data_IF_428728408191
#
_entry.id   IF_428728408191
#
_cell.length_a   1.000
_cell.length_b   1.000
_cell.length_c   1.000
_cell.angle_alpha   90.00
_cell.angle_beta   90.00
_cell.angle_gamma   90.00
#
_symmetry.space_group_name_H-M   'P 1'
#
loop_
_entity.id
_entity.type
_entity.pdbx_description
1 polymer ?
#
# COMPACT_ATOMS: atom_id res chain seq x y z
N UNK A 1 7.66 36.46 34.21
CA UNK A 1 6.61 35.08 34.64
C UNK A 1 5.54 34.33 34.12
N UNK A 2 5.71 35.00 32.40
CA UNK A 2 4.15 33.67 31.72
C UNK A 2 4.59 32.57 31.26
N UNK A 3 5.99 32.36 30.83
CA UNK A 3 6.94 31.51 29.99
C UNK A 3 6.83 29.62 30.90
N UNK A 4 6.81 29.74 31.98
CA UNK A 4 6.85 28.62 32.14
C UNK A 4 6.10 27.73 32.47
N UNK A 5 4.31 28.16 32.35
CA UNK A 5 3.41 27.71 32.37
C UNK A 5 2.62 27.41 31.27
N UNK A 6 3.08 27.59 29.97
CA UNK A 6 2.84 27.45 28.81
C UNK A 6 3.73 26.04 28.57
N UNK A 7 5.15 26.04 28.86
CA UNK A 7 5.78 25.35 28.73
C UNK A 7 5.63 23.66 29.03
N UNK A 8 5.12 24.03 30.58
CA UNK A 8 4.75 22.41 31.38
C UNK A 8 3.29 22.40 30.75
N UNK A 9 2.33 23.38 30.46
CA UNK A 9 0.74 22.91 29.50
C UNK A 9 1.38 22.14 28.34
N UNK A 10 2.62 22.37 27.51
CA UNK A 10 2.59 21.91 26.44
C UNK A 10 3.28 20.35 26.88
N UNK A 11 4.28 20.00 27.95
CA UNK A 11 4.97 19.41 28.23
C UNK A 11 4.30 18.03 28.37
N UNK A 12 2.92 18.57 29.15
CA UNK A 12 2.16 17.84 29.91
C UNK A 12 1.25 17.05 27.90
N UNK A 13 1.00 18.08 27.41
CA UNK A 13 -0.28 17.53 26.84
C UNK A 13 0.87 16.76 25.60
N UNK A 14 2.13 17.00 25.09
CA UNK A 14 3.23 16.10 25.11
C UNK A 14 3.16 14.64 25.24
N UNK A 15 3.47 14.16 26.77
CA UNK A 15 2.95 13.55 27.35
C UNK A 15 2.32 12.52 27.33
N UNK A 16 0.72 13.05 26.99
CA UNK A 16 -0.49 11.99 27.45
C UNK A 16 -0.42 11.85 25.41
N UNK A 17 -0.03 12.14 24.46
CA UNK A 17 -0.50 12.54 23.26
C UNK A 17 0.81 10.95 22.89
N UNK A 18 1.76 11.13 23.57
CA UNK A 18 3.00 9.95 23.13
C UNK A 18 2.23 8.57 23.57
N UNK A 19 1.22 8.65 25.31
CA UNK A 19 0.75 7.35 25.51
C UNK A 19 -0.36 6.36 24.24
N UNK A 20 -1.38 7.53 23.51
CA UNK A 20 -2.25 7.17 22.86
C UNK A 20 -1.43 6.69 21.56
N UNK A 21 -0.11 7.49 20.61
CA UNK A 21 0.48 7.27 19.87
C UNK A 21 1.21 5.62 19.94
N UNK A 22 1.83 5.36 20.88
CA UNK A 22 2.13 4.06 21.16
C UNK A 22 1.32 2.85 21.13
N UNK A 23 0.26 2.82 21.41
CA UNK A 23 -1.17 2.12 20.95
C UNK A 23 -1.38 1.84 19.78
N UNK A 24 -1.25 2.77 19.08
CA UNK A 24 -1.30 2.70 17.42
C UNK A 24 -0.18 2.05 16.79
N UNK A 25 1.35 2.80 17.30
CA UNK A 25 2.31 2.19 17.04
C UNK A 25 2.61 0.62 17.15
N UNK A 26 2.30 0.01 18.38
CA UNK A 26 2.19 -1.50 18.64
C UNK A 26 1.37 -2.20 17.78
N UNK A 27 0.16 -1.69 17.61
CA UNK A 27 -0.71 -2.25 16.27
C UNK A 27 -0.06 -2.14 15.17
N UNK A 28 0.69 -0.84 15.01
CA UNK A 28 1.74 -1.01 13.19
C UNK A 28 2.64 -2.70 13.12
N UNK A 29 3.13 -2.55 14.53
CA UNK A 29 4.42 -3.64 14.65
C UNK A 29 3.40 -4.89 14.47
N UNK A 30 3.05 -5.34 15.27
CA UNK A 30 2.01 -6.79 15.46
C UNK A 30 1.53 -6.42 13.63
N UNK A 31 0.75 -5.77 13.53
CA UNK A 31 0.05 -5.96 11.97
C UNK A 31 1.24 -6.52 10.91
N UNK A 32 2.18 -5.73 10.57
CA UNK A 32 3.61 -5.68 9.73
C UNK A 32 4.34 -7.16 10.23
N UNK A 33 4.27 -7.02 11.56
CA UNK A 33 5.13 -8.47 11.96
C UNK A 33 4.29 -9.54 11.22
N UNK A 34 3.00 -9.73 11.52
CA UNK A 34 1.84 -10.28 11.21
C UNK A 34 2.58 -11.05 9.60
N UNK A 35 1.89 -9.67 8.79
CA UNK A 35 1.66 -10.07 7.56
C UNK A 35 3.65 -10.32 6.81
N UNK A 36 4.78 -9.54 7.02
CA UNK A 36 5.70 -10.74 6.57
C UNK A 36 5.65 -11.97 6.89
N UNK A 37 5.63 -12.19 8.76
CA UNK A 37 5.38 -13.53 8.68
C UNK A 37 4.53 -14.77 8.08
N UNK A 38 3.00 -14.28 7.37
CA UNK A 38 2.40 -14.91 6.78
C UNK A 38 2.95 -15.62 5.48
N UNK A 39 4.11 -14.52 4.85
CA UNK A 39 4.65 -14.65 3.73
C UNK A 39 5.71 -15.95 4.44
N UNK A 40 6.19 -16.00 5.41
CA UNK A 40 7.43 -16.59 5.87
C UNK A 40 7.45 -17.94 5.35
N UNK A 41 8.44 -18.95 4.97
CA UNK A 41 8.56 -20.06 4.66
C UNK A 41 9.16 -20.28 5.76
N UNK A 42 10.26 -19.98 6.66
CA UNK A 42 11.01 -20.73 7.85
C UNK A 42 10.32 -20.26 8.89
N UNK A 43 9.17 -19.46 9.18
CA UNK A 43 8.00 -19.67 10.33
C UNK A 43 7.02 -19.69 9.87
N UNK A 44 6.54 -20.96 10.21
CA UNK A 44 4.97 -21.28 10.07
C UNK A 44 4.03 -20.59 11.38
N UNK A 45 3.25 -20.01 10.45
CA UNK A 45 2.41 -19.43 12.17
C UNK A 45 1.10 -20.08 12.06
N UNK A 46 0.85 -20.49 13.01
CA UNK A 46 -0.48 -21.55 13.49
C UNK A 46 -1.68 -20.70 12.88
N UNK A 47 -2.93 -21.17 12.54
CA UNK A 47 -4.21 -20.85 12.28
C UNK A 47 -4.80 -19.59 13.77
N UNK A 48 -4.04 -20.79 15.07
CA UNK A 48 -5.00 -19.73 16.41
C UNK A 48 -3.54 -18.67 16.53
N UNK A 49 -2.46 -18.36 16.19
CA UNK A 49 -1.54 -17.50 16.53
C UNK A 49 -1.69 -16.21 15.71
N UNK A 50 -2.06 -16.47 14.30
CA UNK A 50 -2.48 -15.55 13.18
C UNK A 50 -4.01 -14.79 14.07
N UNK A 51 -4.51 -15.91 14.17
CA UNK A 51 -5.97 -14.99 14.69
C UNK A 51 -5.85 -14.52 15.63
N UNK A 52 -5.02 -14.90 16.92
CA UNK A 52 -4.45 -14.09 17.93
C UNK A 52 -3.64 -12.40 17.90
N UNK A 53 -2.81 -12.65 16.74
CA UNK A 53 -2.15 -10.97 16.01
C UNK A 53 -3.32 -10.56 15.38
N UNK A 54 -4.31 -10.88 14.54
CA UNK A 54 -5.27 -10.20 14.04
C UNK A 54 -6.00 -9.76 15.32
N UNK A 55 -7.18 -10.43 15.96
CA UNK A 55 -7.72 -9.59 16.95
C UNK A 55 -6.59 -8.96 18.36
N UNK A 56 -5.67 -8.96 18.27
CA UNK A 56 -4.75 -8.28 19.00
C UNK A 56 -4.64 -7.00 18.23
N UNK A 57 -4.69 -6.60 17.03
CA UNK A 57 -4.58 -5.51 16.06
C UNK A 57 -5.68 -5.14 16.17
N UNK A 58 -7.27 -5.36 15.94
CA UNK A 58 -8.28 -4.72 15.87
C UNK A 58 -8.69 -4.51 17.36
N UNK A 59 -7.85 -4.97 18.73
CA UNK A 59 -8.39 -4.69 19.95
C UNK A 59 -7.74 -3.17 19.89
N UNK A 60 -6.29 -3.08 19.68
CA UNK A 60 -5.64 -1.97 19.69
C UNK A 60 -6.07 -0.80 19.14
N UNK A 61 -6.34 -1.39 17.73
CA UNK A 61 -6.95 0.28 17.34
C UNK A 61 -8.45 0.49 17.36
N UNK A 62 -9.00 -0.33 18.31
CA UNK A 62 -10.49 -0.22 18.95
C UNK A 62 -10.09 1.04 19.77
N UNK A 63 -9.23 0.53 20.86
CA UNK A 63 -8.75 1.20 21.88
C UNK A 63 -8.28 2.66 21.91
N UNK A 64 -7.31 3.01 20.89
CA UNK A 64 -7.18 3.82 19.79
C UNK A 64 -7.83 4.97 19.88
N UNK A 65 -9.03 4.51 18.69
CA UNK A 65 -10.40 4.83 18.77
C UNK A 65 -11.17 5.27 19.87
N UNK A 66 -11.21 4.90 20.71
CA UNK A 66 -11.79 4.95 21.88
C UNK A 66 -10.85 6.68 22.85
N UNK A 67 -9.44 6.07 22.63
CA UNK A 67 -8.76 6.69 23.45
C UNK A 67 -9.16 8.72 22.77
N UNK A 68 -9.27 8.85 21.49
CA UNK A 68 -9.21 9.76 20.78
C UNK A 68 -10.89 9.92 20.39
N UNK A 69 -11.57 9.53 20.73
CA UNK A 69 -12.95 9.65 20.37
C UNK A 69 -13.65 10.96 20.92
N UNK A 70 -14.39 11.91 20.54
CA UNK A 70 -14.77 13.05 21.13
C UNK A 70 -16.52 13.18 21.58
N UNK A 71 -17.53 13.03 22.29
CA UNK A 71 -18.45 13.00 22.74
C UNK A 71 -19.32 13.16 21.90
N UNK A 72 -18.97 14.53 20.78
CA UNK A 72 -19.73 15.32 20.47
C UNK A 72 -19.71 14.41 19.15
N UNK A 73 -21.06 13.73 18.68
CA UNK A 73 -20.96 12.79 17.08
C UNK A 73 -21.37 14.14 16.37
N UNK A 74 -20.35 13.85 15.45
CA UNK A 74 -20.38 14.69 13.79
C UNK A 74 -21.01 14.16 12.87
N UNK A 75 -21.36 14.39 11.79
CA UNK A 75 -21.66 13.89 10.92
C UNK A 75 -20.86 12.90 10.22
N UNK A 76 -19.33 13.26 10.00
CA UNK A 76 -17.76 12.33 9.87
C UNK A 76 -17.72 11.12 10.67
N UNK A 77 -18.50 10.79 11.90
CA UNK A 77 -18.32 10.31 12.85
C UNK A 77 -19.28 9.02 12.17
N UNK A 78 -20.77 9.03 11.97
CA UNK A 78 -21.26 8.48 11.05
C UNK A 78 -20.96 7.73 9.18
N UNK A 79 -20.34 8.43 8.77
CA UNK A 79 -19.63 8.09 7.84
C UNK A 79 -18.60 7.11 7.98
N UNK A 80 -17.70 7.27 8.77
CA UNK A 80 -16.83 6.44 9.33
C UNK A 80 -17.77 5.10 10.39
N UNK A 81 -18.33 5.21 10.48
CA UNK A 81 -19.18 4.26 11.29
C UNK A 81 -20.21 2.79 10.02
N UNK A 82 -20.29 4.14 8.80
CA UNK A 82 -21.44 2.99 7.59
C UNK A 82 -19.65 2.31 7.29
N UNK A 83 -18.73 3.02 6.63
CA UNK A 83 -17.60 2.54 6.15
C UNK A 83 -17.39 1.34 6.78
N UNK A 84 -17.27 1.24 8.04
CA UNK A 84 -16.51 0.00 8.52
C UNK A 84 -17.21 -1.05 8.87
N UNK A 85 -18.74 -0.52 9.07
CA UNK A 85 -20.06 -1.64 8.74
C UNK A 85 -19.72 -2.14 7.25
N UNK A 86 -19.78 -1.57 6.07
CA UNK A 86 -19.22 -1.95 5.21
C UNK A 86 -18.10 -2.82 5.12
N UNK A 87 -17.06 -2.37 5.36
CA UNK A 87 -15.95 -2.91 5.53
C UNK A 87 -16.03 -4.59 5.99
N UNK A 88 -16.43 -4.50 7.34
CA UNK A 88 -16.96 -5.79 7.85
C UNK A 88 -17.82 -7.04 7.47
N UNK A 89 -18.95 -6.45 6.54
CA UNK A 89 -19.49 -7.00 5.61
C UNK A 89 -18.53 -7.85 4.66
N UNK A 90 -18.08 -6.94 4.11
CA UNK A 90 -17.38 -7.36 2.50
C UNK A 90 -16.38 -7.91 3.15
N UNK A 91 -15.64 -7.97 4.09
CA UNK A 91 -14.60 -8.93 4.74
C UNK A 91 -15.11 -10.30 4.92
N UNK A 92 -16.09 -9.90 5.61
CA UNK A 92 -16.72 -11.73 6.01
C UNK A 92 -17.22 -12.34 4.55
N UNK A 93 -17.87 -11.18 3.50
CA UNK A 93 -17.85 -12.24 2.24
C UNK A 93 -16.57 -12.37 1.38
N UNK A 94 -16.02 -12.03 1.35
CA UNK A 94 -14.46 -12.08 0.77
C UNK A 94 -13.66 -13.42 1.42
N UNK A 95 -13.91 -13.55 3.16
CA UNK A 95 -13.07 -14.24 3.52
C UNK A 95 -11.89 -13.62 3.61
N UNK A 96 -12.09 -12.41 4.03
CA UNK A 96 -10.41 -11.37 3.93
C UNK A 96 -10.40 -10.31 4.61
N UNK A 97 -9.67 -10.48 5.76
CA UNK A 97 -9.66 -9.17 6.86
C UNK A 97 -8.69 -7.68 6.45
N UNK A 98 -8.18 -7.82 5.20
CA UNK A 98 -6.85 -6.97 4.55
C UNK A 98 -7.89 -5.41 4.34
N UNK A 99 -8.95 -5.70 4.21
CA UNK A 99 -9.65 -4.21 3.75
C UNK A 99 -10.70 -3.65 5.49
N UNK A 100 -10.69 -4.67 6.18
CA UNK A 100 -11.37 -4.35 7.32
C UNK A 100 -9.66 -3.83 8.41
N UNK A 101 -8.95 -4.13 7.96
CA UNK A 101 -7.70 -3.74 8.62
C UNK A 101 -6.77 -2.53 8.08
N UNK A 102 -7.00 -1.94 6.88
CA UNK A 102 -6.78 -1.42 6.10
C UNK A 102 -7.66 0.11 6.91
N UNK A 103 -9.39 0.01 6.97
CA UNK A 103 -9.98 0.26 7.36
C UNK A 103 -9.97 1.07 9.24
N UNK A 104 -9.70 0.28 9.95
CA UNK A 104 -9.63 0.73 11.06
C UNK A 104 -7.99 1.00 11.41
N UNK A 105 -7.08 0.86 10.68
CA UNK A 105 -6.06 1.60 10.53
C UNK A 105 -6.08 3.03 10.14
N UNK A 106 -6.92 3.43 9.61
CA UNK A 106 -7.15 4.57 8.40
C UNK A 106 -7.96 5.25 9.51
N UNK A 107 -8.78 4.69 10.36
CA UNK A 107 -9.84 5.49 11.43
C UNK A 107 -9.01 5.82 12.67
N UNK A 108 -8.18 4.88 13.31
CA UNK A 108 -7.24 5.24 14.24
C UNK A 108 -6.09 5.90 13.87
N UNK A 109 -5.81 6.12 12.77
CA UNK A 109 -4.98 7.30 12.07
C UNK A 109 -4.84 8.65 12.46
N UNK A 110 -6.25 9.25 13.21
CA UNK A 110 -6.29 10.68 13.43
C UNK A 110 -5.34 11.09 14.44
N UNK A 111 -5.03 11.88 14.43
CA UNK A 111 -3.97 12.86 15.27
C UNK A 111 -2.26 12.14 15.40
N UNK A 112 -1.90 11.21 14.76
CA UNK A 112 -1.07 10.27 14.22
C UNK A 112 -0.08 11.09 13.35
N UNK A 113 1.11 10.87 13.38
CA UNK A 113 2.59 11.70 12.22
C UNK A 113 2.90 10.38 11.85
N UNK A 114 2.29 10.30 10.85
CA UNK A 114 2.25 9.28 9.39
C UNK A 114 4.07 9.31 8.98
N UNK A 115 4.81 10.51 9.12
CA UNK A 115 6.41 9.45 8.94
C UNK A 115 6.87 8.63 10.50
N UNK A 116 6.29 9.22 11.57
CA UNK A 116 6.44 7.94 12.39
C UNK A 116 6.29 6.68 12.37
N UNK A 117 4.97 6.65 11.98
CA UNK A 117 4.64 5.00 11.30
C UNK A 117 4.97 4.21 10.66
N UNK A 118 5.90 5.30 9.27
CA UNK A 118 6.38 4.62 8.25
C UNK A 118 7.80 3.99 8.71
N UNK A 119 8.21 5.18 9.50
CA UNK A 119 9.62 5.23 10.24
C UNK A 119 9.53 3.55 11.14
N UNK A 120 8.53 3.44 11.79
CA UNK A 120 7.92 2.26 12.66
C UNK A 120 8.19 0.59 11.55
N UNK A 121 7.50 1.06 10.83
CA UNK A 121 6.67 -0.53 9.53
C UNK A 121 8.03 0.00 8.71
N UNK A 122 8.84 0.71 8.65
CA UNK A 122 10.54 0.43 7.92
C UNK A 122 11.52 -0.23 8.72
N UNK A 123 11.62 0.01 9.80
CA UNK A 123 11.86 -1.20 11.36
C UNK A 123 12.29 -2.38 11.11
N UNK A 124 10.50 -2.33 11.53
CA UNK A 124 9.72 -3.60 11.27
C UNK A 124 10.18 -4.45 10.42
N UNK A 125 10.23 -4.15 8.98
CA UNK A 125 10.80 -4.46 7.60
C UNK A 125 11.94 -4.62 7.87
N UNK A 126 12.84 -3.96 8.02
CA UNK A 126 14.47 -4.05 7.98
C UNK A 126 14.51 -5.45 9.13
N UNK A 127 13.79 -5.54 9.80
CA UNK A 127 14.40 -6.55 10.71
C UNK A 127 13.95 -8.01 10.29
N UNK A 128 12.67 -7.94 10.00
CA UNK A 128 12.40 -9.48 9.49
C UNK A 128 12.90 -9.53 7.71
N UNK A 129 13.02 -8.98 7.19
CA UNK A 129 13.38 -9.28 5.81
C UNK A 129 15.30 -9.22 5.46
N UNK A 130 15.78 -8.13 6.89
CA UNK A 130 17.30 -9.05 6.95
C UNK A 130 17.59 -10.09 7.19
N UNK A 131 16.63 -10.90 8.53
CA UNK A 131 16.33 -11.98 8.96
C UNK A 131 16.39 -13.11 7.81
N UNK A 132 15.32 -13.20 6.89
CA UNK A 132 15.33 -13.52 5.87
C UNK A 132 15.95 -13.43 4.54
N UNK A 133 16.31 -12.31 4.73
CA UNK A 133 17.75 -12.78 3.77
C UNK A 133 18.87 -13.30 3.96
N UNK A 134 19.53 -13.37 5.36
CA UNK A 134 20.46 -14.17 6.20
C UNK A 134 20.46 -15.46 6.66
N UNK A 135 19.30 -15.92 6.36
CA UNK A 135 19.37 -17.21 6.20
C UNK A 135 19.09 -17.98 5.19
N UNK A 136 18.45 -17.06 3.69
CA UNK A 136 18.77 -17.41 2.91
C UNK A 136 20.44 -17.73 2.07
N UNK A 137 20.91 -16.34 2.44
CA UNK A 137 22.61 -16.90 2.19
C UNK A 137 23.39 -18.39 3.08
N UNK A 138 22.93 -18.16 4.28
CA UNK A 138 23.42 -19.61 5.13
C UNK A 138 23.09 -20.70 4.89
N UNK A 139 21.71 -20.96 4.22
CA UNK A 139 21.17 -21.95 3.20
C UNK A 139 21.90 -22.19 2.13
N UNK A 140 22.25 -21.35 1.37
CA UNK A 140 23.16 -21.43 -0.22
C UNK A 140 23.96 -21.96 0.93
N UNK A 141 24.97 -21.70 1.06
CA UNK A 141 26.33 -22.56 1.76
C UNK A 141 26.18 -23.30 2.53
N UNK A 142 25.61 -23.58 3.49
CA UNK A 142 25.06 -24.87 4.51
C UNK A 142 24.48 -25.90 4.32
N UNK A 143 23.05 -25.59 3.34
CA UNK A 143 22.30 -25.99 3.27
C UNK A 143 21.43 -25.63 2.10
N UNK A 144 22.14 -26.29 0.58
CA UNK A 144 21.64 -25.25 -0.57
C UNK A 144 20.39 -26.71 -1.18
N UNK A 145 20.52 -27.36 -0.85
CA UNK A 145 18.93 -28.24 -0.86
C UNK A 145 17.96 -27.85 -0.26
N UNK A 146 17.52 -26.87 0.77
CA UNK A 146 16.79 -26.49 1.70
C UNK A 146 16.34 -24.66 0.94
N UNK A 147 17.35 -24.39 -0.34
CA UNK A 147 16.97 -23.60 -0.93
C UNK A 147 15.30 -23.07 -1.96
N UNK A 148 14.44 -22.68 -1.51
CA UNK A 148 13.53 -22.67 -2.19
C UNK A 148 13.65 -21.38 -3.80
N UNK A 149 13.04 -22.57 -4.82
CA UNK A 149 13.06 -21.41 -6.21
C UNK A 149 11.38 -21.86 -6.76
N UNK A 150 11.21 -21.36 -7.64
CA UNK A 150 9.90 -21.57 -8.48
C UNK A 150 10.69 -21.62 -10.00
N UNK A 151 10.26 -22.27 -11.04
CA UNK A 151 10.48 -22.67 -12.09
C UNK A 151 9.36 -21.74 -13.07
N UNK A 152 9.55 -20.72 -13.48
CA UNK A 152 8.55 -19.59 -14.08
C UNK A 152 9.27 -19.50 -15.97
N UNK A 153 8.53 -19.72 -16.80
CA UNK A 153 8.88 -19.93 -17.95
C UNK A 153 10.64 -19.74 -17.82
N UNK A 154 10.77 -20.92 -17.67
CA UNK A 154 12.18 -21.77 -17.52
C UNK A 154 13.32 -21.05 -17.01
N UNK A 155 12.67 -20.29 -16.26
CA UNK A 155 14.05 -19.01 -15.17
C UNK A 155 13.50 -20.00 -13.86
N UNK A 156 15.11 -19.67 -13.46
CA UNK A 156 15.30 -19.92 -11.88
C UNK A 156 14.74 -18.66 -11.58
N UNK A 157 13.78 -18.59 -10.43
CA UNK A 157 13.52 -17.50 -9.27
C UNK A 157 13.50 -17.78 -8.13
N UNK A 158 14.36 -17.26 -7.31
CA UNK A 158 14.39 -17.46 -5.34
C UNK A 158 13.49 -16.73 -4.88
N UNK A 159 13.13 -17.20 -4.14
CA UNK A 159 11.97 -17.09 -3.55
C UNK A 159 12.43 -16.04 -1.79
N UNK A 160 13.80 -16.28 -1.54
CA UNK A 160 14.48 -16.02 -0.12
C UNK A 160 13.75 -16.23 1.02
N UNK A 161 13.12 -17.49 1.05
CA UNK A 161 12.14 -17.97 2.01
C UNK A 161 10.84 -17.16 2.28
N UNK A 162 10.35 -16.73 1.57
CA UNK A 162 9.00 -15.40 0.98
C UNK A 162 8.15 -16.51 0.27
N UNK A 163 7.20 -16.63 0.16
CA UNK A 163 6.18 -17.64 -0.24
C UNK A 163 5.83 -17.41 -1.76
N UNK A 164 6.59 -16.44 -2.58
CA UNK A 164 6.49 -16.53 -3.79
C UNK A 164 7.71 -15.49 -4.14
N UNK A 165 8.37 -15.42 -5.31
CA UNK A 165 9.37 -14.08 -6.07
C UNK A 165 8.91 -12.90 -5.98
N UNK A 166 7.51 -12.70 -6.24
CA UNK A 166 6.85 -11.32 -7.06
C UNK A 166 6.79 -10.71 -5.19
N UNK A 167 6.41 -11.98 -4.30
CA UNK A 167 5.98 -11.22 -3.16
C UNK A 167 7.32 -10.90 -2.44
N UNK A 168 8.12 -11.73 -2.47
CA UNK A 168 9.56 -10.94 -2.32
C UNK A 168 10.14 -9.85 -2.46
N UNK A 169 9.60 -9.61 -4.20
CA UNK A 169 10.66 -8.96 -4.36
C UNK A 169 9.54 -7.59 -3.93
N UNK A 170 8.44 -7.15 -4.06
CA UNK A 170 7.51 -6.37 -3.16
C UNK A 170 7.66 -5.77 -2.14
N UNK A 171 8.17 -6.94 -0.80
CA UNK A 171 8.08 -6.26 0.14
C UNK A 171 9.84 -5.69 0.49
N UNK A 172 10.82 -5.91 -0.35
CA UNK A 172 12.30 -4.72 -0.51
C UNK A 172 11.58 -3.95 -1.19
N UNK A 173 10.94 -3.83 -2.48
CA UNK A 173 10.50 -2.98 -3.32
C UNK A 173 9.92 -1.45 -2.14
N UNK A 174 9.00 -1.94 -1.35
CA UNK A 174 8.39 -1.13 -0.58
C UNK A 174 9.08 -0.35 0.59
N UNK A 175 10.01 -1.64 1.61
CA UNK A 175 11.14 -1.61 2.31
C UNK A 175 11.97 -0.13 1.61
N UNK A 176 12.27 0.29 0.46
CA UNK A 176 13.25 0.99 -0.24
C UNK A 176 12.71 2.21 -0.65
N UNK A 177 10.89 2.32 -1.09
CA UNK A 177 10.71 3.53 -0.61
C UNK A 177 10.06 4.11 0.79
N UNK A 178 9.95 3.03 1.55
CA UNK A 178 9.34 4.08 2.99
C UNK A 178 11.50 4.55 3.11
N UNK A 179 11.87 3.95 2.96
CA UNK A 179 13.60 4.94 3.23
C UNK A 179 13.99 6.12 2.74
N UNK A 180 13.03 5.70 1.10
CA UNK A 180 13.46 6.87 0.34
C UNK A 180 12.36 8.28 0.55
N UNK A 181 10.86 7.60 0.98
CA UNK A 181 10.28 8.54 1.57
C UNK A 181 10.49 9.22 3.23
N UNK A 182 11.40 8.68 3.75
CA UNK A 182 11.86 9.42 4.78
C UNK A 182 13.24 9.95 5.09
N UNK A 183 13.84 9.87 3.57
CA UNK A 183 15.21 10.26 3.75
C UNK A 183 14.80 11.60 2.38
N UNK A 184 13.34 11.61 2.05
CA UNK A 184 13.57 12.63 0.99
C UNK A 184 14.60 13.61 0.18
N UNK A 185 14.54 14.73 1.43
CA UNK A 185 15.21 16.20 1.04
C UNK A 185 16.81 15.47 1.12
N UNK A 186 17.07 14.58 1.82
CA UNK A 186 18.41 13.60 1.65
C UNK A 186 19.20 12.99 0.43
N UNK A 187 18.43 12.60 -0.51
CA UNK A 187 18.35 11.88 -1.05
C UNK A 187 19.57 12.41 -2.13
N UNK A 188 20.33 11.59 -2.31
CA UNK A 188 21.58 11.99 -3.34
C UNK A 188 22.11 10.44 -4.28
N UNK A 189 23.07 10.84 -5.09
CA UNK A 189 23.09 10.15 -6.69
C UNK A 189 24.40 9.04 -5.43
N UNK A 190 25.01 8.88 -4.84
CA UNK A 190 25.37 7.57 -3.78
C UNK A 190 24.37 6.93 -3.29
N UNK A 191 23.15 7.90 -2.38
CA UNK A 191 22.30 6.66 -1.68
C UNK A 191 21.02 5.88 -3.09
N UNK A 192 21.35 6.95 -4.41
CA UNK A 192 20.56 5.99 -5.39
C UNK A 192 21.64 4.80 -5.95
N UNK A 193 22.52 4.99 -6.00
CA UNK A 193 23.29 3.82 -6.58
C UNK A 193 23.59 2.46 -5.39
N UNK A 194 23.68 2.92 -4.05
CA UNK A 194 23.76 2.28 -3.04
C UNK A 194 22.45 1.55 -3.25
N UNK A 195 21.45 2.07 -3.39
CA UNK A 195 19.85 1.21 -3.21
C UNK A 195 19.43 0.83 -4.60
N UNK A 196 20.21 1.05 -5.11
CA UNK A 196 20.08 0.21 -6.46
C UNK A 196 20.42 -1.35 -6.86
N UNK A 197 21.93 -1.09 -6.23
CA UNK A 197 23.28 -2.00 -6.26
C UNK A 197 22.55 -3.31 -5.64
N UNK A 198 21.57 -2.57 -3.71
CA UNK A 198 21.02 -3.91 -3.22
C UNK A 198 19.79 -4.23 -3.90
N UNK A 199 19.12 -3.33 -4.28
CA UNK A 199 17.55 -3.73 -4.84
C UNK A 199 18.37 -4.54 -6.39
N UNK A 200 18.98 -4.26 -7.00
CA UNK A 200 19.56 -5.43 -8.31
C UNK A 200 19.79 -6.78 -8.03
N UNK A 201 20.28 -7.05 -6.73
CA UNK A 201 20.61 -8.34 -5.83
C UNK A 201 19.40 -8.55 -6.19
N UNK A 202 18.12 -8.52 -5.15
CA UNK A 202 17.42 -8.72 -4.83
C UNK A 202 16.06 -8.78 -6.30
N UNK A 203 16.44 -8.28 -7.17
CA UNK A 203 15.52 -8.41 -9.00
C UNK A 203 16.26 -9.16 -9.27
N UNK A 204 17.45 -9.36 -9.63
CA UNK A 204 18.39 -10.50 -10.14
C UNK A 204 17.81 -12.13 -9.16
N UNK A 205 17.89 -12.34 -8.15
CA UNK A 205 17.16 -13.41 -7.78
C UNK A 205 15.92 -13.62 -7.94
N UNK A 206 15.52 -12.99 -8.14
CA UNK A 206 13.50 -13.03 -8.06
C UNK A 206 13.02 -12.86 -9.53
N UNK A 207 13.71 -12.27 -10.38
CA UNK A 207 13.79 -12.05 -11.53
C UNK A 207 12.22 -10.88 -11.74
N UNK A 208 12.21 -10.45 -11.02
CA UNK A 208 10.56 -9.65 -10.45
C UNK A 208 10.56 -8.22 -11.85
N UNK A 209 10.04 -8.19 -12.73
CA UNK A 209 9.90 -7.52 -13.54
C UNK A 209 9.26 -5.84 -13.50
N UNK A 210 8.20 -6.67 -12.65
CA UNK A 210 7.27 -5.33 -12.47
C UNK A 210 8.06 -4.82 -11.49
N UNK A 211 8.70 -5.03 -10.28
CA UNK A 211 9.34 -4.47 -9.10
C UNK A 211 10.55 -3.13 -9.84
N UNK A 212 10.75 -3.96 -10.63
CA UNK A 212 12.32 -3.02 -11.44
C UNK A 212 11.97 -2.03 -12.23
N UNK A 213 10.73 -2.03 -13.11
CA UNK A 213 10.03 -0.83 -13.54
C UNK A 213 9.53 0.28 -12.71
N UNK A 214 8.87 -0.35 -11.21
CA UNK A 214 8.56 1.05 -10.54
C UNK A 214 9.50 1.54 -9.97
N UNK A 215 10.36 0.59 -9.24
CA UNK A 215 11.66 1.62 -8.90
C UNK A 215 12.59 2.12 -9.43
N UNK A 216 12.89 2.13 -11.27
CA UNK A 216 12.82 3.05 -11.82
C UNK A 216 12.71 4.18 -12.31
N UNK A 217 11.06 4.05 -12.19
CA UNK A 217 10.30 5.20 -12.44
C UNK A 217 9.95 5.85 -11.55
N UNK A 218 9.78 5.52 -9.98
CA UNK A 218 10.05 6.34 -8.73
C UNK A 218 11.60 7.38 -8.83
N UNK A 219 12.18 6.86 -9.11
CA UNK A 219 13.24 7.29 -9.46
C UNK A 219 13.71 8.54 -10.37
N UNK A 220 12.91 8.05 -11.83
CA UNK A 220 12.89 8.95 -12.77
C UNK A 220 11.92 10.07 -12.26
N UNK A 221 10.88 10.22 -11.38
CA UNK A 221 9.61 10.87 -10.99
C UNK A 221 10.44 12.00 -10.04
N UNK A 222 11.34 11.19 -9.31
CA UNK A 222 12.50 11.78 -8.33
C UNK A 222 12.74 13.10 -8.78
N UNK A 223 13.64 12.23 -9.75
CA UNK A 223 15.15 13.13 -10.52
C UNK A 223 14.44 14.73 -11.30
N UNK A 224 13.17 14.43 -11.88
CA UNK A 224 12.93 14.88 -13.08
C UNK A 224 11.70 16.11 -12.19
N UNK A 225 11.26 16.20 -10.61
CA UNK A 225 10.63 16.68 -9.97
C UNK A 225 10.50 18.16 -10.25
N UNK A 226 11.84 18.45 -10.75
CA UNK A 226 12.25 20.06 -10.70
C UNK A 226 11.27 20.68 -11.66
N UNK A 227 10.87 19.69 -13.30
CA UNK A 227 10.65 20.18 -14.15
C UNK A 227 8.86 20.88 -13.83
N UNK A 228 8.51 21.84 -14.95
CA UNK A 228 6.70 22.27 -14.62
C UNK A 228 6.22 21.25 -14.84
N UNK A 229 6.67 20.79 -15.94
CA UNK A 229 5.78 19.91 -17.00
C UNK A 229 5.44 18.09 -15.71
N UNK A 230 6.29 18.22 -15.71
CA UNK A 230 6.44 16.96 -14.68
C UNK A 230 5.87 17.16 -13.47
N UNK A 231 6.07 18.33 -12.67
CA UNK A 231 4.73 18.49 -11.47
C UNK A 231 3.36 18.25 -11.57
N UNK A 232 3.04 19.13 -12.91
CA UNK A 232 1.64 18.93 -13.80
C UNK A 232 1.19 17.84 -13.80
N UNK A 233 2.31 16.95 -14.73
CA UNK A 233 1.46 15.20 -14.97
C UNK A 233 1.63 14.26 -13.56
N UNK A 234 2.41 14.72 -12.51
CA UNK A 234 2.37 13.95 -11.18
C UNK A 234 1.04 14.47 -10.32
N UNK A 235 0.52 15.73 -10.63
CA UNK A 235 -0.47 16.26 -10.06
C UNK A 235 -1.83 15.72 -10.32
N UNK A 236 -2.13 15.76 -12.23
CA UNK A 236 -3.09 15.27 -12.51
C UNK A 236 -3.20 13.80 -12.41
N UNK A 237 -1.68 12.80 -12.44
CA UNK A 237 -2.10 11.41 -12.20
C UNK A 237 -2.29 10.89 -10.48
N UNK A 238 -1.93 11.85 -9.74
CA UNK A 238 -1.97 11.40 -8.49
C UNK A 238 -3.72 11.99 -7.92
N UNK A 239 -4.07 13.24 -8.67
CA UNK A 239 -5.58 13.09 -8.66
C UNK A 239 -6.60 12.15 -9.40
N UNK A 240 -6.57 11.82 -10.40
CA UNK A 240 -7.28 11.11 -11.85
C UNK A 240 -6.40 9.94 -11.65
N UNK A 241 -5.40 9.60 -11.68
CA UNK A 241 -4.83 8.21 -12.08
C UNK A 241 -5.25 7.19 -11.69
N UNK A 242 -5.99 6.86 -10.74
CA UNK A 242 -6.67 6.11 -9.90
C UNK A 242 -7.83 5.68 -10.67
N UNK A 243 -9.34 6.74 -10.88
CA UNK A 243 -10.33 7.02 -11.62
C UNK A 243 -9.63 6.26 -13.23
N UNK A 244 -8.90 6.34 -13.67
CA UNK A 244 -8.79 6.59 -15.47
C UNK A 244 -8.31 5.57 -15.15
N UNK A 245 -7.28 4.58 -14.42
CA UNK A 245 -6.64 3.13 -14.63
C UNK A 245 -7.98 2.05 -14.40
N UNK A 246 -8.66 2.50 -13.04
CA UNK A 246 -9.57 1.56 -13.08
C UNK A 246 -10.31 1.62 -14.20
N UNK A 247 -11.28 2.65 -14.65
CA UNK A 247 -12.20 2.83 -15.70
C UNK A 247 -11.49 1.87 -16.51
N UNK A 248 -10.20 2.22 -17.27
CA UNK A 248 -9.66 1.40 -18.00
C UNK A 248 -9.78 -0.23 -18.06
N UNK A 249 -8.95 -0.58 -16.94
CA UNK A 249 -8.90 -2.03 -16.33
C UNK A 249 -10.43 -2.28 -16.19
N UNK A 250 -11.19 -1.68 -15.91
CA UNK A 250 -13.00 -2.38 -16.10
C UNK A 250 -13.41 -2.98 -17.79
N UNK A 251 -13.31 -1.58 -18.13
CA UNK A 251 -13.67 -1.50 -19.51
C UNK A 251 -12.85 -2.97 -20.32
N UNK A 252 -11.47 -3.06 -20.11
CA UNK A 252 -10.75 -3.79 -20.75
C UNK A 252 -10.97 -5.33 -20.20
N UNK A 253 -10.96 -5.64 -19.33
CA UNK A 253 -11.72 -6.69 -18.52
C UNK A 253 -12.75 -7.01 -19.25
N UNK A 254 -13.71 -6.51 -19.10
CA UNK A 254 -15.16 -6.27 -20.03
C UNK A 254 -14.95 -6.71 -20.97
N UNK A 255 -13.93 -6.42 -21.98
CA UNK A 255 -14.44 -6.52 -23.31
C UNK A 255 -13.43 -7.51 -23.81
N UNK A 256 -12.93 -8.32 -22.94
CA UNK A 256 -11.24 -8.90 -22.96
C UNK A 256 -11.62 -9.33 -24.59
N UNK A 257 -12.46 -10.37 -24.59
CA UNK A 257 -12.18 -11.06 -26.49
C UNK A 257 -12.77 -9.93 -27.03
N UNK A 258 -13.37 -9.17 -27.56
CA UNK A 258 -13.84 -8.42 -28.31
C UNK A 258 -12.64 -6.80 -28.95
N UNK A 259 -11.07 -6.78 -27.77
CA UNK A 259 -10.37 -5.70 -28.11
C UNK A 259 -9.43 -6.58 -28.64
N UNK A 260 -8.94 -6.06 -29.63
CA UNK A 260 -7.86 -7.02 -30.60
C UNK A 260 -6.64 -6.42 -29.98
N UNK A 261 -6.08 -5.05 -29.05
CA UNK A 261 -5.19 -5.19 -27.93
C UNK A 261 -5.19 -5.78 -26.61
N UNK A 262 -6.85 -6.28 -26.20
CA UNK A 262 -6.26 -6.96 -24.94
C UNK A 262 -5.27 -8.55 -25.17
N UNK A 263 -5.48 -8.79 -25.52
CA UNK A 263 -3.85 -10.00 -26.20
C UNK A 263 -2.76 -9.54 -26.28
N UNK A 264 -2.45 -8.18 -26.51
CA UNK A 264 -1.05 -7.50 -26.36
C UNK A 264 -1.17 -7.07 -24.91
N UNK A 265 -1.64 -6.38 -24.54
CA UNK A 265 -1.94 -6.10 -22.82
C UNK A 265 -1.64 -7.04 -22.17
N UNK A 266 -2.52 -8.02 -21.91
CA UNK A 266 -2.43 -9.42 -21.47
C UNK A 266 -0.44 -9.78 -20.81
N UNK A 267 -0.30 -10.11 -22.94
CA UNK A 267 1.55 -10.08 -22.70
C UNK A 267 2.06 -9.23 -21.64
N UNK A 268 1.90 -8.29 -21.88
CA UNK A 268 2.82 -7.55 -21.52
C UNK A 268 2.56 -7.57 -19.63
N UNK A 269 1.42 -7.77 -18.96
CA UNK A 269 0.63 -8.12 -17.76
C UNK A 269 0.97 -9.44 -17.41
N UNK A 270 1.76 -10.34 -18.49
CA UNK A 270 1.83 -12.00 -17.93
C UNK A 270 0.85 -12.62 -17.32
N UNK A 271 -0.04 -12.35 -18.06
CA UNK A 271 -1.69 -13.40 -18.16
C UNK A 271 -2.28 -12.44 -17.29
N UNK A 272 -2.10 -11.75 -16.69
CA UNK A 272 -2.88 -11.10 -15.12
C UNK A 272 -4.15 -10.60 -15.96
N UNK A 273 -4.21 -10.00 -16.95
CA UNK A 273 -5.62 -9.48 -17.65
C UNK A 273 -6.90 -11.07 -18.09
N UNK A 274 -6.10 -11.68 -18.36
CA UNK A 274 -7.06 -12.99 -18.83
C UNK A 274 -7.94 -13.60 -18.00
N UNK A 275 -6.52 -13.78 -16.65
CA UNK A 275 -7.66 -13.87 -15.58
C UNK A 275 -8.48 -13.45 -14.49
N UNK A 276 -8.52 -12.17 -15.04
CA UNK A 276 -9.86 -11.62 -14.13
C UNK A 276 -10.60 -11.52 -15.35
N UNK A 277 -10.97 -11.62 -16.82
CA UNK A 277 -11.28 -11.14 -17.29
C UNK A 277 -12.14 -12.53 -17.54
N UNK A 278 -11.62 -13.89 -17.33
CA UNK A 278 -12.14 -15.39 -16.99
C UNK A 278 -13.31 -15.09 -15.85
N UNK A 279 -12.61 -14.43 -14.24
CA UNK A 279 -13.18 -14.26 -13.30
C UNK A 279 -14.67 -13.11 -13.35
N UNK A 280 -14.46 -12.38 -14.34
CA UNK A 280 -15.70 -11.48 -14.48
C UNK A 280 -16.46 -12.77 -15.48
N UNK A 281 -16.35 -13.24 -16.30
CA UNK A 281 -17.22 -14.13 -17.00
C UNK A 281 -18.03 -14.79 -16.46
N UNK A 282 -17.65 -15.29 -15.07
CA UNK A 282 -17.58 -16.32 -14.25
C UNK A 282 -19.01 -15.76 -13.51
N UNK A 283 -18.44 -14.82 -12.64
CA UNK A 283 -18.94 -14.28 -11.50
C UNK A 283 -19.55 -12.77 -11.31
N UNK A 284 -19.11 -11.95 -12.75
CA UNK A 284 -19.52 -10.46 -12.94
C UNK A 284 -18.78 -9.39 -11.74
N UNK A 285 -19.07 -8.00 -11.60
CA UNK A 285 -18.80 -7.06 -10.70
C UNK A 285 -19.96 -7.38 -9.85
N UNK A 286 -19.62 -7.18 -8.18
CA UNK A 286 -20.31 -6.61 -7.03
C UNK A 286 -20.18 -5.35 -6.96
N UNK A 287 -21.63 -5.44 -5.50
CA UNK A 287 -21.66 -4.02 -5.62
C UNK A 287 -20.47 -3.76 -4.19
N UNK A 288 -20.90 -4.89 -3.24
CA UNK A 288 -20.50 -4.93 -2.10
C UNK A 288 -19.03 -6.27 -1.47
N UNK A 289 -18.34 -6.67 -2.91
CA UNK A 289 -17.52 -7.95 -2.68
C UNK A 289 -18.00 -9.01 -2.90
N UNK A 290 -17.26 -10.34 -3.48
CA UNK A 290 -17.73 -11.39 -3.67
C UNK A 290 -16.29 -12.42 -3.13
N UNK A 291 -16.72 -13.63 -2.34
CA UNK A 291 -15.71 -14.49 -2.28
C UNK A 291 -15.51 -15.09 -4.47
N UNK A 292 -14.12 -15.24 -3.99
CA UNK A 292 -13.25 -15.42 -5.09
C UNK A 292 -12.36 -16.95 -4.94
N UNK A 293 -12.09 -18.26 -5.11
CA UNK A 293 -11.33 -19.34 -5.00
C UNK A 293 -10.71 -18.56 -5.62
N UNK A 294 -9.23 -17.79 -5.10
CA UNK A 294 -8.44 -17.62 -5.94
C UNK A 294 -7.37 -18.45 -5.69
N UNK A 295 -5.98 -19.15 -6.73
CA UNK A 295 -5.80 -19.92 -6.71
C UNK A 295 -6.02 -21.17 -7.44
N UNK A 296 -7.75 -21.31 -6.97
CA UNK A 296 -7.73 -22.82 -7.48
C UNK A 296 -7.77 -23.03 -9.01
N UNK A 297 -6.90 -24.18 -9.29
CA UNK A 297 -6.71 -24.46 -10.57
C UNK A 297 -8.36 -25.33 -11.06
N UNK A 298 -8.33 -24.72 -12.30
CA UNK A 298 -9.45 -24.90 -13.21
C UNK A 298 -8.93 -25.82 -14.20
N UNK A 299 -10.05 -26.08 -15.31
CA UNK A 299 -9.73 -26.99 -16.75
C UNK A 299 -9.42 -25.44 -17.95
N UNK A 300 -8.11 -26.13 -18.22
CA UNK A 300 -7.52 -25.06 -19.67
C UNK A 300 -8.64 -24.79 -20.02
N UNK A 301 -8.97 -23.05 -20.19
CA UNK A 301 -9.44 -22.08 -20.87
C UNK A 301 -9.41 -21.61 -21.83
N UNK A 302 -9.68 -22.61 -23.32
CA UNK A 302 -8.21 -22.16 -24.74
C UNK A 302 -9.18 -20.39 -24.70
N UNK A 303 -10.02 -19.43 -24.15
CA UNK A 303 -10.71 -18.35 -25.13
C UNK A 303 -9.73 -17.34 -24.15
N UNK A 304 -9.46 -17.76 -22.51
CA UNK A 304 -8.72 -17.11 -21.91
C UNK A 304 -6.97 -17.44 -21.67
N UNK A 305 -6.68 -18.79 -22.32
CA UNK A 305 -5.60 -19.55 -21.86
C UNK A 305 -5.45 -19.04 -20.56
N UNK A 306 -6.02 -19.51 -20.09
CA UNK A 306 -5.60 -19.88 -18.21
C UNK A 306 -6.47 -21.41 -17.52
N UNK A 307 -5.71 -21.58 -16.96
CA UNK A 307 -6.12 -23.27 -15.98
C UNK A 307 -5.98 -22.58 -14.46
N UNK A 308 -6.11 -21.56 -13.89
CA UNK A 308 -6.07 -20.79 -12.44
C UNK A 308 -6.75 -19.56 -12.24
N UNK A 309 -7.66 -19.22 -11.25
CA UNK A 309 -8.04 -17.95 -11.08
C UNK A 309 -7.19 -17.32 -10.13
N UNK A 310 -6.58 -16.30 -10.56
CA UNK A 310 -5.42 -15.52 -9.86
C UNK A 310 -6.09 -13.67 -10.25
N UNK A 311 -6.47 -13.00 -9.25
CA UNK A 311 -6.57 -11.29 -9.46
C UNK A 311 -4.95 -10.74 -8.70
N UNK A 312 -4.19 -10.19 -9.68
CA UNK A 312 -2.87 -9.91 -9.08
C UNK A 312 -3.03 -8.15 -10.00
N UNK A 313 -4.06 -7.91 -10.69
CA UNK A 313 -4.01 -7.01 -10.86
C UNK A 313 -4.98 -5.70 -9.54
N UNK A 314 -4.55 -4.58 -9.29
CA UNK A 314 -5.22 -4.07 -8.27
C UNK A 314 -6.55 -3.46 -8.44
N UNK A 315 -6.61 -2.82 -9.76
CA UNK A 315 -7.89 -2.13 -10.28
C UNK A 315 -8.80 -3.64 -9.99
N UNK A 316 -8.75 -4.88 -11.10
CA UNK A 316 -9.92 -5.57 -11.79
C UNK A 316 -10.10 -6.25 -9.84
N UNK A 317 -9.34 -6.72 -8.86
CA UNK A 317 -9.18 -7.06 -7.68
C UNK A 317 -10.55 -6.34 -7.14
N UNK A 318 -10.34 -4.66 -7.26
CA UNK A 318 -11.24 -3.98 -6.43
C UNK A 318 -12.72 -4.05 -6.98
N UNK A 319 -12.90 -4.43 -8.09
CA UNK A 319 -14.38 -4.49 -8.96
C UNK A 319 -14.88 -5.52 -8.66
N UNK A 320 -13.96 -6.56 -8.78
CA UNK A 320 -14.35 -8.35 -8.57
C UNK A 320 -14.63 -8.76 -7.47
N UNK A 321 -13.53 -8.36 -6.41
CA UNK A 321 -13.23 -9.15 -5.10
C UNK A 321 -13.62 -8.25 -3.83
N UNK A 322 -13.49 -6.77 -3.87
CA UNK A 322 -13.75 -6.10 -3.21
C UNK A 322 -14.89 -5.07 -3.43
N UNK A 323 -15.75 -4.92 -4.47
CA UNK A 323 -16.92 -4.52 -4.96
C UNK A 323 -16.40 -3.16 -5.42
N UNK A 324 -17.37 -2.72 -6.13
CA UNK A 324 -17.45 -1.39 -6.64
C UNK A 324 -17.54 -0.21 -5.94
N UNK A 325 -18.71 -0.60 -4.52
CA UNK A 325 -18.59 0.73 -3.88
C UNK A 325 -17.40 0.91 -2.99
N UNK A 326 -16.35 0.08 -2.85
CA UNK A 326 -15.27 0.01 -2.28
C UNK A 326 -14.07 0.66 -3.47
N UNK A 327 -14.06 0.18 -4.05
CA UNK A 327 -13.50 1.17 -5.44
C UNK A 327 -13.81 2.75 -5.72
N UNK A 328 -14.81 3.12 -5.60
CA UNK A 328 -15.20 4.42 -5.66
C UNK A 328 -14.85 5.10 -4.74
N UNK A 329 -15.21 4.73 -3.24
CA UNK A 329 -14.30 5.08 -1.63
C UNK A 329 -13.14 5.47 -1.85
N UNK A 330 -12.00 4.64 -2.64
CA UNK A 330 -10.42 4.81 -2.96
C UNK A 330 -10.78 6.05 -3.86
N UNK A 331 -11.31 6.08 -5.27
CA UNK A 331 -11.21 7.34 -5.90
C UNK A 331 -11.63 8.49 -5.08
N UNK A 332 -12.65 8.44 -4.35
CA UNK A 332 -13.11 9.64 -4.06
C UNK A 332 -12.24 10.13 -2.77
N UNK A 333 -11.28 9.19 -1.67
CA UNK A 333 -10.68 9.81 -1.04
C UNK A 333 -9.07 9.90 -1.62
N UNK A 334 -8.70 9.34 -3.04
CA UNK A 334 -7.58 9.90 -3.56
C UNK A 334 -7.92 11.24 -4.59
N UNK A 335 -8.92 11.31 -4.59
CA UNK A 335 -9.17 12.36 -5.26
C UNK A 335 -9.48 14.04 -4.84
N UNK A 336 -9.82 13.77 -3.27
CA UNK A 336 -10.24 14.63 -2.62
C UNK A 336 -8.89 14.86 -1.72
N UNK A 337 -8.18 13.79 -1.40
CA UNK A 337 -6.61 13.64 -0.58
C UNK A 337 -5.43 14.62 -1.76
N UNK A 338 -6.03 14.39 -2.97
CA UNK A 338 -4.77 14.82 -3.52
C UNK A 338 -4.78 16.84 -3.61
N UNK A 339 -5.30 17.26 -3.45
CA UNK A 339 -5.27 18.92 -3.18
C UNK A 339 -4.67 19.33 -1.84
N UNK A 340 -4.44 18.25 -1.06
CA UNK A 340 -3.60 18.07 0.46
C UNK A 340 -2.34 17.58 0.26
N UNK A 341 -1.66 17.27 -0.22
CA UNK A 341 -0.76 16.24 -0.69
C UNK A 341 0.38 17.32 -1.31
N UNK A 342 1.61 16.94 -0.34
CA UNK A 342 2.64 17.69 -0.82
C UNK A 342 3.34 16.86 -2.09
N UNK A 343 4.19 18.15 -3.07
CA UNK A 343 4.41 17.27 -4.34
C UNK A 343 5.35 15.81 -4.02
N UNK A 344 6.07 15.74 -2.56
CA UNK A 344 6.69 14.36 -2.58
C UNK A 344 5.53 13.33 -2.11
N UNK A 345 4.47 13.56 -1.49
CA UNK A 345 3.91 12.65 -1.31
C UNK A 345 2.94 12.22 -2.60
N UNK A 346 2.86 13.10 -3.82
CA UNK A 346 2.19 12.73 -4.95
C UNK A 346 2.77 11.56 -5.75
N UNK A 347 3.99 12.08 -5.59
CA UNK A 347 5.62 11.29 -6.29
C UNK A 347 5.16 9.75 -5.61
N UNK A 348 4.90 9.57 -4.31
CA UNK A 348 4.65 7.75 -4.41
C UNK A 348 3.43 7.51 -3.91
N UNK A 349 2.44 8.55 -4.31
CA UNK A 349 0.97 8.01 -4.48
C UNK A 349 0.82 7.36 -5.93
N UNK A 350 1.76 8.03 -6.94
CA UNK A 350 1.28 7.92 -8.49
C UNK A 350 2.47 6.80 -8.74
N UNK A 351 3.72 6.71 -7.64
CA UNK A 351 4.55 4.79 -7.97
C UNK A 351 3.34 3.87 -7.52
N UNK A 352 2.71 3.99 -6.75
CA UNK A 352 1.50 3.06 -5.86
C UNK A 352 0.74 2.85 -6.94
N UNK A 353 -0.25 3.80 -8.00
CA UNK A 353 -0.87 4.03 -8.73
C UNK A 353 -0.12 2.68 -9.67
N UNK A 354 0.78 3.37 -10.46
CA UNK A 354 1.57 2.35 -11.48
C UNK A 354 1.99 1.03 -10.91
N UNK A 355 2.18 0.29 -9.82
CA UNK A 355 2.03 -0.21 -9.08
C UNK A 355 1.25 -1.84 -8.91
N UNK A 356 -0.38 -0.98 -8.90
CA UNK A 356 -1.33 -1.57 -8.90
C UNK A 356 -1.78 -2.25 -10.17
N UNK A 357 -1.33 -1.64 -11.64
CA UNK A 357 -1.28 -2.42 -12.58
C UNK A 357 -1.06 -3.63 -12.74
N UNK A 358 0.11 -4.27 -12.28
CA UNK A 358 0.75 -5.66 -12.09
C UNK A 358 0.22 -6.02 -10.72
N UNK A 359 0.21 -5.51 -9.70
CA UNK A 359 0.07 -5.79 -8.37
C UNK A 359 -0.61 -5.61 -7.40
N UNK A 360 -1.66 -6.83 -6.77
CA UNK A 360 -2.81 -6.93 -5.98
C UNK A 360 -2.30 -5.88 -4.52
N UNK A 361 -1.58 -5.48 -3.96
CA UNK A 361 -1.12 -5.39 -2.71
C UNK A 361 -1.38 -3.98 -2.33
N UNK A 362 -2.17 -2.56 -3.23
CA UNK A 362 -1.86 -1.24 -3.14
C UNK A 362 -3.34 -1.06 -1.87
N UNK A 363 -4.07 -1.95 -1.43
CA UNK A 363 -5.49 -1.95 -0.65
C UNK A 363 -4.59 -2.12 0.76
N UNK A 364 -3.91 -2.73 0.69
CA UNK A 364 -3.14 -3.02 2.22
C UNK A 364 -2.04 -1.56 2.49
N UNK A 365 -2.19 -0.90 3.51
CA UNK A 365 -1.99 -0.27 4.00
C UNK A 365 -0.26 -0.18 4.98
N UNK A 366 -0.40 -0.74 5.34
CA UNK A 366 0.89 -1.63 6.00
C UNK A 366 2.33 -2.19 5.04
N UNK A 367 1.50 -2.57 3.82
CA UNK A 367 2.42 -3.26 2.98
C UNK A 367 2.74 -2.04 2.08
N UNK A 368 1.68 -1.11 1.45
CA UNK A 368 1.41 -0.10 0.26
C UNK A 368 1.44 1.46 1.39
N UNK A 369 2.57 1.58 1.90
CA UNK A 369 1.85 3.22 3.15
C UNK A 369 1.63 4.38 2.09
N UNK A 370 1.75 4.91 0.99
CA UNK A 370 0.87 5.89 0.15
C UNK A 370 -1.03 6.10 0.75
N UNK A 371 -1.11 4.73 0.89
CA UNK A 371 -2.75 4.95 1.38
C UNK A 371 -2.62 6.06 2.75
N UNK A 372 -2.03 5.93 3.77
CA UNK A 372 -1.66 6.41 4.83
C UNK A 372 -1.53 7.47 4.87
N UNK A 373 -0.50 7.98 3.80
CA UNK A 373 -0.47 9.67 3.56
C UNK A 373 -2.03 10.33 3.35
N UNK A 374 -2.45 9.59 2.19
CA UNK A 374 -3.84 9.57 1.51
C UNK A 374 -4.65 10.03 3.01
N UNK A 375 -4.83 8.99 3.75
CA UNK A 375 -5.45 9.02 4.60
C UNK A 375 -5.34 10.21 5.97
N UNK A 376 -4.22 10.38 6.43
CA UNK A 376 -3.66 11.69 7.28
C UNK A 376 -3.77 13.05 6.26
N UNK A 377 -3.32 13.31 5.30
CA UNK A 377 -3.89 14.53 4.32
C UNK A 377 -5.44 14.57 4.41
N UNK A 378 -6.27 14.06 4.48
CA UNK A 378 -7.52 13.74 5.01
C UNK A 378 -8.36 14.55 6.25
N UNK A 379 -7.29 13.65 7.53
CA UNK A 379 -7.50 14.26 8.72
C UNK A 379 -6.60 15.77 8.95
N UNK A 380 -5.51 15.83 8.38
CA UNK A 380 -4.99 17.32 8.79
C UNK A 380 -5.23 18.49 7.87
N UNK A 381 -6.50 18.45 6.70
CA UNK A 381 -6.96 19.23 6.07
C UNK A 381 -6.60 20.70 6.45
N UNK A 382 -7.06 20.50 7.93
CA UNK A 382 -7.00 22.05 8.61
C UNK A 382 -5.81 22.83 8.83
N UNK A 383 -4.66 21.91 9.13
CA UNK A 383 -3.33 22.63 9.42
C UNK A 383 -2.68 22.52 7.90
N UNK A 384 -2.57 21.87 7.15
CA UNK A 384 -2.54 22.08 5.78
C UNK A 384 -2.97 23.67 5.01
N UNK A 385 -4.12 24.18 5.38
CA UNK A 385 -4.88 25.23 5.01
C UNK A 385 -4.45 26.20 6.02
N UNK A 386 -4.41 26.41 7.06
CA UNK A 386 -3.77 27.42 7.59
C UNK A 386 -1.91 27.46 7.38
N UNK A 387 -1.45 26.34 7.29
CA UNK A 387 -0.10 26.77 6.49
C UNK A 387 -0.08 27.36 5.46
N UNK A 388 -0.42 26.91 4.60
CA UNK A 388 -0.60 28.16 2.85
C UNK A 388 -1.30 29.21 3.22
N UNK A 389 -2.52 29.33 4.38
CA UNK A 389 -2.86 30.83 4.15
C UNK A 389 -1.62 31.78 4.62
N UNK A 390 -0.98 31.26 6.00
CA UNK A 390 -0.11 31.93 6.49
C UNK A 390 1.21 32.07 5.43
N UNK A 391 1.69 31.37 4.34
CA UNK A 391 2.86 31.54 3.26
C UNK A 391 1.91 32.55 2.54
N UNK A 392 0.57 32.68 1.63
CA UNK A 392 0.18 33.56 0.96
C UNK A 392 0.30 34.77 1.88
N UNK A 393 -0.39 35.35 2.84
CA UNK A 393 0.04 36.61 3.14
C UNK A 393 1.43 37.02 3.49
N UNK A 394 2.26 36.83 3.69
CA UNK A 394 3.20 36.58 4.06
C UNK A 394 4.00 36.62 2.58
N UNK A 395 3.58 36.32 1.46
CA UNK A 395 4.18 36.66 0.24
C UNK A 395 3.40 37.61 -0.24
N UNK A 396 2.22 38.67 0.39
CA UNK A 396 1.67 39.68 -0.34
C UNK A 396 2.11 40.88 0.88
N UNK A 397 3.29 40.42 1.82
CA UNK A 397 3.78 41.15 2.78
C UNK A 397 4.71 42.18 2.07
N UNK A 398 5.27 40.99 1.54
CA UNK A 398 6.97 41.32 0.87
C UNK A 398 6.33 41.55 -0.36
N UNK A 399 5.53 41.72 -1.31
CA UNK A 399 5.14 43.10 -2.29
C UNK A 399 4.55 44.40 -2.49
N UNK A 400 4.91 44.59 -0.82
CA UNK A 400 4.18 45.64 -0.54
C UNK A 400 5.01 46.87 0.39
N UNK A 401 6.37 46.19 0.70
CA UNK A 401 7.44 46.60 1.32
C UNK A 401 8.81 46.67 0.36
#
# INVERSE_FOLDING_TARGET
>A
MTDSREYTYLYRHNKKINQVEMIYYFGVIIIVTKLILSYSEIISISPLFNNLLNLTFVFLMFLKVLCTFNLRIKKVHIIFALFVIMTVYTSIQIDNYIILFTALGIIALKGMNVKSIIRISYYVKIFWLTLHFFAFIFAIFCFPNSVQYSLIDNEVRYRIFLSQPNTCAMLFLWLIFEYMYLNYEKLSFSKFLISSLFFGVIIYLTKSKTSIIVYVLLWLLIWQNKRKCIKKLIGFFSKYGYIILSAFFAFVTVNYNNLSFSRILNTFLTGRLAGAAKTYSTNGFTLLGQYLELGKKIEWDPIYRVNSIWLENSYSMMFLNFGIVYAILIAIALWYASDYLTHKDKIFVCAMLIYGISESYIVNIFLCFPLLIVASAIYNKREYLKKNYNIDEARKGECYG
#
